data_IF_256441411372
#
_entry.id   IF_256441411372
#
_cell.length_a   1.000
_cell.length_b   1.000
_cell.length_c   1.000
_cell.angle_alpha   90.00
_cell.angle_beta   90.00
_cell.angle_gamma   90.00
#
_symmetry.space_group_name_H-M   'P 1'
#
loop_
_entity.id
_entity.type
_entity.pdbx_description
1 polymer ?
#
# COMPACT_ATOMS: atom_id res chain seq x y z
N UNK A 1 17.15 3.49 11.74
CA UNK A 1 16.54 2.92 10.74
C UNK A 1 15.11 2.97 10.83
N UNK A 2 14.35 4.07 10.13
CA UNK A 2 12.34 4.07 10.11
C UNK A 2 12.00 2.97 9.36
N UNK A 3 11.43 2.14 9.81
CA UNK A 3 10.53 0.93 9.30
C UNK A 3 9.14 1.05 9.10
N UNK A 4 8.78 1.40 7.83
CA UNK A 4 7.36 1.06 7.39
C UNK A 4 6.92 0.31 6.87
N UNK A 5 5.58 -0.17 6.48
CA UNK A 5 5.16 -1.33 6.00
C UNK A 5 3.48 -1.02 5.33
N UNK A 6 3.10 -1.48 4.10
CA UNK A 6 1.98 -1.07 3.69
C UNK A 6 1.58 -2.65 2.73
N UNK A 7 0.66 -2.39 1.74
CA UNK A 7 0.23 -2.87 1.06
C UNK A 7 -0.23 -2.22 -0.58
N UNK A 8 0.30 -3.08 -1.12
CA UNK A 8 -0.31 -3.25 -2.39
C UNK A 8 -1.63 -4.03 -2.69
N UNK A 9 -3.14 -3.18 -2.39
CA UNK A 9 -3.95 -3.95 -1.66
C UNK A 9 -4.65 -4.20 -3.54
N UNK A 10 -5.16 -5.09 -3.93
CA UNK A 10 -6.00 -5.64 -5.47
C UNK A 10 -7.21 -6.13 -4.85
N UNK A 11 -8.45 -5.39 -5.82
CA UNK A 11 -9.78 -6.38 -5.53
C UNK A 11 -9.59 -6.80 -6.86
N UNK A 12 -9.89 -8.40 -6.56
CA UNK A 12 -9.81 -9.78 -7.85
C UNK A 12 -11.09 -9.32 -8.23
N UNK A 13 -12.30 -9.04 -7.97
CA UNK A 13 -13.57 -9.11 -8.41
C UNK A 13 -13.38 -7.35 -9.84
N UNK A 14 -12.70 -6.40 -9.23
CA UNK A 14 -13.04 -5.40 -10.24
C UNK A 14 -11.80 -5.53 -11.00
N UNK A 15 -10.67 -6.56 -10.95
CA UNK A 15 -9.57 -6.51 -11.26
C UNK A 15 -8.44 -4.68 -11.26
N UNK A 16 -9.10 -4.29 -9.93
CA UNK A 16 -8.01 -2.59 -9.67
C UNK A 16 -7.47 -2.78 -8.98
N UNK A 17 -6.41 -2.05 -8.46
CA UNK A 17 -5.67 -1.68 -7.23
C UNK A 17 -5.94 -0.34 -6.89
N UNK A 18 -5.74 -1.13 -5.53
CA UNK A 18 -6.39 0.57 -4.39
C UNK A 18 -5.05 1.32 -4.56
N UNK A 19 -5.17 2.81 -4.49
CA UNK A 19 -4.85 3.65 -4.26
C UNK A 19 -5.03 4.35 -3.05
N UNK A 20 -4.80 5.49 -2.14
CA UNK A 20 -5.21 6.66 -1.53
C UNK A 20 -5.27 7.61 -1.85
N UNK A 21 -6.24 8.40 -1.87
CA UNK A 21 -5.96 10.10 -2.51
C UNK A 21 -6.06 10.89 -0.99
N UNK A 22 -4.81 11.72 -0.93
CA UNK A 22 -4.83 12.15 0.68
C UNK A 22 -4.99 13.80 0.04
N UNK A 23 -6.56 14.23 0.63
CA UNK A 23 -6.33 15.48 0.15
C UNK A 23 -6.00 16.51 0.51
N UNK A 24 -5.11 16.39 1.59
CA UNK A 24 -4.68 17.06 2.49
C UNK A 24 -2.94 18.22 1.69
N UNK A 25 -2.77 17.10 1.17
CA UNK A 25 -1.31 16.81 0.10
C UNK A 25 -1.48 17.04 -1.12
N UNK A 26 -2.81 16.65 -1.65
CA UNK A 26 -3.22 16.34 -3.11
C UNK A 26 -2.33 15.74 -3.85
N UNK A 27 -1.66 14.71 -3.36
CA UNK A 27 -1.42 13.12 -3.72
C UNK A 27 -2.45 11.75 -3.69
N UNK A 28 -1.42 10.73 -4.58
CA UNK A 28 -1.80 9.55 -4.89
C UNK A 28 -0.67 8.80 -3.98
N UNK A 29 -0.96 7.62 -3.38
CA UNK A 29 -0.06 6.82 -2.77
C UNK A 29 -0.40 5.68 -2.07
N UNK A 30 0.32 4.63 -2.16
CA UNK A 30 0.00 3.26 -1.70
C UNK A 30 -0.44 3.36 -0.16
N UNK A 31 -1.17 2.71 0.38
CA UNK A 31 -1.31 2.72 1.96
C UNK A 31 -0.05 2.63 2.66
N UNK A 32 0.28 2.80 3.69
CA UNK A 32 1.69 2.49 4.35
C UNK A 32 1.64 3.51 5.70
N UNK A 33 2.35 2.65 6.55
CA UNK A 33 2.71 3.70 7.99
C UNK A 33 3.63 2.87 8.54
N UNK A 34 3.77 3.67 9.92
CA UNK A 34 5.04 3.33 10.71
C UNK A 34 5.07 2.04 11.46
N UNK A 35 5.93 1.77 11.63
CA UNK A 35 5.91 0.34 12.15
C UNK A 35 5.79 0.59 13.86
N UNK A 36 5.14 0.07 14.73
CA UNK A 36 4.96 0.27 15.99
C UNK A 36 5.77 -0.91 16.86
N UNK A 37 5.87 -0.86 18.04
CA UNK A 37 6.49 -1.24 19.41
C UNK A 37 5.41 -2.77 19.17
N UNK A 38 6.36 -4.13 19.33
CA UNK A 38 5.96 -5.34 19.72
C UNK A 38 5.00 -5.67 18.09
N UNK A 39 5.09 -4.90 17.11
CA UNK A 39 4.40 -5.21 15.65
C UNK A 39 5.42 -5.87 14.74
N UNK A 40 4.44 -6.83 14.25
CA UNK A 40 5.43 -7.73 12.70
C UNK A 40 5.16 -6.54 11.63
N UNK A 41 5.99 -6.82 10.92
CA UNK A 41 5.78 -6.13 9.47
C UNK A 41 4.20 -6.02 8.78
N UNK A 42 3.89 -7.80 8.81
CA UNK A 42 2.73 -8.00 8.16
C UNK A 42 1.79 -7.58 8.99
N UNK A 43 1.74 -7.59 10.56
CA UNK A 43 0.25 -6.83 10.87
C UNK A 43 0.75 -4.96 10.84
N UNK A 44 1.77 -4.68 10.81
CA UNK A 44 2.00 -3.24 10.59
C UNK A 44 0.88 -2.46 8.85
N UNK A 45 1.56 -3.53 8.32
CA UNK A 45 0.58 -3.48 6.83
C UNK A 45 -0.52 -3.60 6.86
N UNK A 46 -1.10 -4.52 7.88
CA UNK A 46 -2.79 -4.57 7.49
C UNK A 46 -3.40 -3.63 8.19
N UNK A 47 -3.23 -3.76 9.51
CA UNK A 47 -2.94 -2.26 10.65
C UNK A 47 -3.17 -0.82 10.18
N UNK A 48 -2.25 -0.56 9.18
CA UNK A 48 -2.22 0.70 8.51
C UNK A 48 -2.98 0.95 7.37
N UNK A 49 -3.30 -0.55 6.38
CA UNK A 49 -4.61 0.06 5.17
C UNK A 49 -5.39 -0.26 5.95
N UNK A 50 -6.09 -0.88 7.11
CA UNK A 50 -7.27 -0.21 7.44
C UNK A 50 -7.32 0.82 8.13
N UNK A 51 -6.52 1.04 9.21
CA UNK A 51 -6.67 2.46 8.97
C UNK A 51 -6.81 3.63 8.36
N UNK A 52 -6.18 3.15 6.77
CA UNK A 52 -5.90 4.29 5.78
C UNK A 52 -7.45 4.32 4.95
N UNK A 53 -7.72 3.43 4.76
CA UNK A 53 -8.52 2.48 3.71
C UNK A 53 -9.91 2.46 4.20
N UNK A 54 -10.39 2.06 5.20
CA UNK A 54 -11.63 1.16 6.16
C UNK A 54 -11.19 -0.21 5.38
N UNK A 55 -10.51 -0.93 4.85
CA UNK A 55 -10.52 -1.90 4.12
C UNK A 55 -9.79 -3.43 4.79
N UNK A 56 -10.24 -4.63 4.79
CA UNK A 56 -9.70 -5.67 5.46
C UNK A 56 -8.14 -6.19 4.51
N UNK A 57 -7.45 -6.30 4.84
CA UNK A 57 -6.27 -6.88 3.78
C UNK A 57 -5.70 -8.32 3.72
N UNK A 58 -6.02 -8.80 3.08
CA UNK A 58 -5.51 -10.41 3.18
C UNK A 58 -4.77 -10.50 2.93
N UNK A 59 -3.09 -10.32 3.27
CA UNK A 59 -1.31 -11.06 2.51
C UNK A 59 -1.74 -12.47 2.27
N UNK A 60 -1.40 -12.20 0.62
CA UNK A 60 -1.70 -13.53 -0.13
C UNK A 60 -0.04 -14.31 -0.22
N UNK A 61 0.72 -13.24 0.36
CA UNK A 61 2.57 -13.65 0.25
C UNK A 61 3.25 -13.32 1.77
N UNK A 62 3.80 -14.06 2.27
CA UNK A 62 4.30 -13.69 3.41
C UNK A 62 5.55 -12.91 3.19
N UNK A 63 6.18 -13.07 2.26
CA UNK A 63 7.25 -12.07 1.71
C UNK A 63 6.88 -10.86 1.07
N UNK A 64 7.37 -9.53 1.73
CA UNK A 64 6.87 -8.29 0.72
C UNK A 64 7.34 -8.35 -1.00
N UNK A 65 6.26 -8.05 -1.60
CA UNK A 65 6.75 -8.39 -2.96
C UNK A 65 7.61 -6.67 -3.24
N UNK A 66 7.83 -5.73 -2.94
CA UNK A 66 8.67 -4.81 -3.00
C UNK A 66 9.52 -4.15 -1.54
N UNK A 67 10.43 -3.82 -1.27
CA UNK A 67 11.28 -3.26 -0.07
C UNK A 67 11.62 -1.57 -1.06
N UNK A 68 11.34 -0.34 -0.86
CA UNK A 68 11.68 0.94 -1.26
C UNK A 68 12.14 1.60 -0.37
N UNK A 69 13.62 1.86 -0.77
CA UNK A 69 14.65 2.20 0.47
C UNK A 69 14.52 3.98 -0.10
N UNK A 70 14.67 4.64 1.01
CA UNK A 70 14.75 5.84 0.72
C UNK A 70 15.05 7.21 2.06
N UNK A 71 15.62 7.96 2.01
CA UNK A 71 16.34 9.04 2.76
C UNK A 71 15.26 10.48 3.09
N UNK A 72 14.62 10.26 4.20
CA UNK A 72 13.64 11.17 4.25
C UNK A 72 14.41 12.56 4.52
N UNK A 73 13.21 13.58 4.39
CA UNK A 73 13.82 14.73 4.51
C UNK A 73 14.26 15.71 6.15
N UNK A 74 14.57 14.56 6.98
CA UNK A 74 15.23 14.52 8.15
C UNK A 74 16.57 14.25 8.20
N UNK A 75 16.81 13.18 6.83
CA UNK A 75 18.25 13.22 6.61
C UNK A 75 17.95 11.59 7.31
N UNK A 76 17.31 10.54 7.71
CA UNK A 76 17.18 9.41 8.15
C UNK A 76 16.64 8.40 7.32
N UNK A 77 17.28 7.50 7.34
CA UNK A 77 17.40 6.03 6.22
C UNK A 77 15.45 5.75 6.49
N UNK A 78 15.25 5.02 5.44
CA UNK A 78 13.75 4.75 6.21
C UNK A 78 13.86 3.60 4.86
N UNK A 79 12.86 2.60 5.56
CA UNK A 79 12.52 1.71 4.41
C UNK A 79 10.86 1.41 4.77
N UNK A 80 10.31 0.68 3.54
CA UNK A 80 8.86 0.28 3.40
C UNK A 80 8.88 -0.77 3.00
N UNK A 81 8.13 -2.22 3.44
CA UNK A 81 7.91 -3.23 3.06
C UNK A 81 6.84 -3.39 2.61
N UNK A 82 6.83 -3.32 1.24
CA UNK A 82 5.09 -3.43 0.55
C UNK A 82 4.51 -5.26 0.33
N UNK A 83 3.69 -5.60 0.96
CA UNK A 83 3.45 -6.62 0.72
C UNK A 83 1.62 -6.81 -0.19
N UNK A 84 1.96 -7.89 -0.93
CA UNK A 84 0.64 -7.91 -1.88
C UNK A 84 -0.69 -8.55 -1.02
N UNK A 85 -1.71 -7.94 -0.78
CA UNK A 85 -2.66 -8.54 -0.41
C UNK A 85 -4.11 -7.88 -1.32
N UNK A 86 -5.24 -9.36 -0.89
CA UNK A 86 -6.33 -9.01 -1.82
C UNK A 86 -7.21 -8.40 -0.48
N UNK A 87 -8.35 -7.68 -1.26
CA UNK A 87 -9.30 -6.82 -0.50
C UNK A 87 -9.96 -7.57 0.30
N UNK A 88 -10.72 -7.76 1.44
CA UNK A 88 -11.26 -8.84 1.88
C UNK A 88 -12.54 -7.86 2.79
N UNK A 89 -13.21 -7.02 2.20
CA UNK A 89 -14.23 -6.39 2.83
C UNK A 89 -14.05 -5.37 3.63
N UNK A 90 -14.60 -4.66 4.71
CA UNK A 90 -14.76 -3.93 5.42
C UNK A 90 -14.11 -3.78 6.27
N UNK A 91 -13.65 -2.89 7.24
CA UNK A 91 -12.80 -2.82 8.25
C UNK A 91 -13.36 -2.26 8.98
N UNK A 92 -13.88 -2.34 10.30
CA UNK A 92 -14.79 -1.58 11.42
C UNK A 92 -13.56 -1.05 12.67
N UNK A 93 -13.01 0.30 12.26
CA UNK A 93 -11.80 0.50 12.77
C UNK A 93 -12.24 2.08 13.31
N UNK A 94 -11.69 2.60 14.35
CA UNK A 94 -12.03 4.05 14.86
C UNK A 94 -10.52 5.16 14.46
N UNK A 95 -10.30 4.86 13.45
CA UNK A 95 -8.80 5.62 13.09
C UNK A 95 -9.78 7.05 11.96
N UNK A 96 -8.88 7.99 12.60
CA UNK A 96 -9.16 9.46 11.62
C UNK A 96 -8.11 9.59 10.90
N UNK A 97 -7.26 8.47 10.61
CA UNK A 97 -6.29 8.78 9.09
C UNK A 97 -6.89 8.17 8.30
N UNK A 98 -8.45 8.06 8.02
CA UNK A 98 -9.07 6.98 6.96
C UNK A 98 -8.49 8.59 5.37
N UNK A 99 -8.01 8.09 4.54
CA UNK A 99 -8.37 8.89 2.92
C UNK A 99 -9.08 8.11 2.15
N UNK A 100 -9.35 9.15 0.87
CA UNK A 100 -10.20 8.33 -0.03
C UNK A 100 -9.39 7.51 -0.61
N UNK A 101 -10.08 5.95 -0.53
CA UNK A 101 -9.22 4.64 -1.08
C UNK A 101 -10.20 4.98 -2.68
N UNK A 102 -9.36 4.81 -3.73
CA UNK A 102 -9.33 4.80 -5.28
C UNK A 102 -9.08 3.50 -5.45
N UNK A 103 -9.90 2.90 -6.64
CA UNK A 103 -10.34 1.75 -7.39
C UNK A 103 -9.56 2.12 -8.64
N UNK A 104 -8.09 1.86 -9.04
CA UNK A 104 -7.55 2.44 -10.48
C UNK A 104 -7.16 0.75 -11.53
N UNK A 105 -7.15 0.58 -12.44
CA UNK A 105 -7.26 0.10 -13.43
C UNK A 105 -5.64 0.13 -13.38
N UNK A 106 -5.09 -1.54 -13.40
CA UNK A 106 -3.65 -1.93 -13.43
C UNK A 106 -2.72 -0.66 -14.52
N UNK A 107 -3.03 -0.19 -15.83
CA UNK A 107 -2.64 -0.02 -16.59
C UNK A 107 -2.61 1.76 -16.37
N UNK A 108 -3.06 2.21 -15.32
CA UNK A 108 -3.14 3.65 -15.38
C UNK A 108 -2.33 4.05 -13.54
N UNK A 109 -2.31 2.78 -13.14
CA UNK A 109 -1.52 3.17 -11.68
C UNK A 109 -0.42 3.95 -11.53
N UNK A 110 0.40 3.65 -12.99
CA UNK A 110 1.76 4.35 -13.09
C UNK A 110 1.66 5.81 -12.95
N UNK A 111 0.74 6.13 -14.03
CA UNK A 111 0.37 7.45 -14.04
C UNK A 111 -0.67 8.24 -13.15
N UNK A 112 -1.11 7.54 -12.69
CA UNK A 112 -1.99 7.89 -11.15
C UNK A 112 -1.62 8.07 -9.93
N UNK A 113 -0.26 7.52 -9.43
CA UNK A 113 0.75 7.83 -8.59
C UNK A 113 1.50 9.39 -8.84
N UNK A 114 1.59 9.82 -7.91
CA UNK A 114 2.10 11.16 -7.50
C UNK A 114 3.55 11.17 -7.44
N UNK A 115 4.34 10.24 -6.48
CA UNK A 115 5.39 10.47 -6.49
C UNK A 115 6.45 9.12 -7.46
N UNK A 116 7.60 9.68 -7.73
CA UNK A 116 8.53 8.89 -8.69
C UNK A 116 8.86 8.07 -8.11
N UNK A 117 9.49 8.10 -7.00
CA UNK A 117 9.74 6.55 -6.17
C UNK A 117 8.49 5.35 -5.92
N UNK A 118 7.73 6.20 -6.03
CA UNK A 118 5.90 5.08 -6.00
C UNK A 118 5.98 4.57 -7.40
N UNK A 119 6.31 4.95 -8.55
CA UNK A 119 6.24 4.49 -10.06
C UNK A 119 7.23 3.82 -10.08
N UNK A 120 7.94 3.94 -9.32
CA UNK A 120 9.09 2.59 -9.53
C UNK A 120 9.06 1.14 -8.40
N UNK A 121 8.04 1.76 -7.32
CA UNK A 121 7.58 0.22 -6.60
C UNK A 121 6.54 -0.56 -7.76
N UNK A 122 5.73 0.35 -8.20
CA UNK A 122 4.75 -0.29 -9.40
C UNK A 122 5.54 -1.10 -10.54
N UNK A 123 6.39 -0.24 -10.98
CA UNK A 123 7.44 -0.45 -12.09
C UNK A 123 7.72 -2.04 -11.95
N UNK A 124 8.05 -2.16 -10.55
CA UNK A 124 8.86 -3.71 -10.19
C UNK A 124 7.38 -4.90 -9.54
N UNK A 125 6.79 -4.49 -9.08
CA UNK A 125 5.45 -5.11 -8.61
C UNK A 125 4.32 -5.38 -9.78
N UNK A 126 4.68 -4.65 -10.44
CA UNK A 126 2.50 -4.43 -11.32
C UNK A 126 2.70 -5.89 -12.35
N UNK A 127 3.80 -6.59 -13.05
CA UNK A 127 3.63 -8.41 -13.44
C UNK A 127 3.17 -9.35 -12.60
N UNK A 128 3.28 -9.18 -11.27
CA UNK A 128 3.20 -10.16 -10.48
C UNK A 128 1.48 -9.93 -10.20
N UNK A 129 1.51 -8.56 -9.87
CA UNK A 129 -0.26 -8.22 -9.20
C UNK A 129 -0.79 -8.18 -10.71
N UNK A 130 -0.53 -8.42 -11.64
CA UNK A 130 -1.51 -8.47 -13.19
C UNK A 130 -1.79 -10.02 -13.05
N UNK A 131 -0.30 -10.57 -12.41
CA UNK A 131 -0.78 -12.68 -13.01
C UNK A 131 -1.44 -12.68 -11.88
N UNK A 132 -1.70 -12.15 -10.21
CA UNK A 132 -2.58 -12.76 -9.34
C UNK A 132 -4.16 -11.88 -9.98
N UNK A 133 -4.46 -10.83 -10.64
CA UNK A 133 -6.06 -10.48 -10.91
C UNK A 133 -6.09 -10.86 -12.44
N UNK A 134 -5.22 -11.87 -12.95
CA UNK A 134 -5.99 -12.35 -13.80
C UNK A 134 -5.99 -14.29 -13.88
N UNK A 135 -5.41 -14.45 -12.27
CA UNK A 135 -5.68 -15.73 -12.65
C UNK A 135 -7.02 -16.56 -12.40
#
# INVERSE_FOLDING_TARGET
>A
MIQKAGCILINKELKKVGLIYRKEYNDYTFPKGHLEKNETLIECAIRETAEETKRVANIIKENPIYIEHYINSNNEESDVYYYLAIDNGHSDNDSLEVHELVWIEPNKVYDTLTFNSLKQVWINVKDEVNNVLND
#
